data_IF_810297478192
#
_entry.id   IF_810297478192
#
_cell.length_a   1.000
_cell.length_b   1.000
_cell.length_c   1.000
_cell.angle_alpha   90.00
_cell.angle_beta   90.00
_cell.angle_gamma   90.00
#
_symmetry.space_group_name_H-M   'P 1'
#
loop_
_entity.id
_entity.type
_entity.pdbx_description
1 polymer ?
#
# COMPACT_ATOMS: atom_id res chain seq x y z
N UNK A 1 16.64 4.20 0.33
CA UNK A 1 15.71 4.40 0.69
C UNK A 1 15.50 6.25 0.71
N UNK A 2 14.34 6.30 0.20
CA UNK A 2 14.16 7.66 0.04
C UNK A 2 12.51 8.15 1.24
N UNK A 3 12.71 9.17 1.65
CA UNK A 3 11.24 9.45 2.63
C UNK A 3 10.72 10.98 1.64
N UNK A 4 9.24 10.59 1.99
CA UNK A 4 8.67 11.34 1.48
C UNK A 4 7.71 11.81 2.08
N UNK A 5 7.69 13.19 3.05
CA UNK A 5 6.42 13.46 3.70
C UNK A 5 5.97 14.46 3.08
N UNK A 6 4.09 13.45 3.27
CA UNK A 6 2.92 14.92 3.23
C UNK A 6 2.37 15.56 4.32
N UNK A 7 1.05 16.24 3.91
CA UNK A 7 0.15 16.34 5.48
C UNK A 7 -0.48 15.25 5.91
N UNK A 8 -0.58 14.54 4.86
CA UNK A 8 -1.54 12.51 5.01
C UNK A 8 -0.41 11.94 5.33
N UNK A 9 0.07 11.33 4.62
CA UNK A 9 0.93 10.13 4.67
C UNK A 9 2.25 10.48 4.55
N UNK A 10 2.90 9.54 5.39
CA UNK A 10 4.53 9.50 5.27
C UNK A 10 4.98 8.02 4.90
N UNK A 11 5.41 8.35 3.28
CA UNK A 11 5.90 7.15 2.15
C UNK A 11 7.25 7.25 2.43
N UNK A 12 7.49 6.01 2.16
CA UNK A 12 9.01 5.51 2.31
C UNK A 12 9.61 4.50 1.17
N UNK A 13 10.09 4.89 0.18
CA UNK A 13 10.46 4.29 -0.84
C UNK A 13 11.82 3.41 -0.60
N UNK A 14 11.56 2.40 -0.90
CA UNK A 14 12.61 1.20 -1.01
C UNK A 14 12.71 0.97 -2.85
N UNK A 15 13.67 -0.16 -3.03
CA UNK A 15 14.47 -0.48 -4.55
C UNK A 15 13.14 -1.03 -5.19
N UNK A 16 12.20 -2.13 -4.56
CA UNK A 16 10.86 -2.67 -4.86
C UNK A 16 9.14 -2.51 -4.30
N UNK A 17 9.64 -1.37 -3.13
CA UNK A 17 8.47 -1.10 -2.22
C UNK A 17 8.51 0.00 -1.75
N UNK A 18 7.28 0.13 -1.45
CA UNK A 18 6.89 1.54 -0.56
C UNK A 18 6.28 1.20 0.54
N UNK A 19 6.69 2.08 1.42
CA UNK A 19 5.47 1.83 3.18
C UNK A 19 5.17 3.28 2.92
N UNK A 20 3.72 3.10 3.08
CA UNK A 20 3.08 4.23 3.23
C UNK A 20 2.61 4.17 4.56
N UNK A 21 2.64 5.08 5.32
CA UNK A 21 1.76 5.30 6.86
C UNK A 21 0.84 6.63 7.01
N UNK A 22 -0.35 6.40 7.50
CA UNK A 22 -1.29 7.34 7.43
C UNK A 22 -0.73 8.24 8.52
N UNK A 23 -0.59 9.56 8.51
CA UNK A 23 -0.31 10.40 9.80
C UNK A 23 -1.88 11.13 10.40
N UNK A 24 -2.78 10.30 10.80
CA UNK A 24 -4.22 11.06 11.56
C UNK A 24 -5.00 9.98 10.92
N UNK A 25 -6.20 10.60 11.67
CA UNK A 25 -7.57 10.18 11.08
C UNK A 25 -8.47 10.95 9.90
N UNK A 26 -8.10 10.72 8.99
CA UNK A 26 -8.84 11.57 7.45
C UNK A 26 -9.18 10.53 6.91
N UNK A 27 -10.79 10.99 6.14
CA UNK A 27 -11.44 10.18 4.91
C UNK A 27 -10.59 10.73 3.73
N UNK A 28 -10.13 9.46 3.14
CA UNK A 28 -9.13 9.55 1.65
C UNK A 28 -10.29 9.67 0.72
N UNK A 29 -10.60 10.44 0.34
CA UNK A 29 -11.22 11.00 -1.27
C UNK A 29 -9.91 10.15 -2.09
N UNK A 30 -10.95 9.77 -3.33
CA UNK A 30 -10.31 8.41 -4.23
C UNK A 30 -9.16 9.34 -5.18
N UNK A 31 -9.97 10.72 -5.43
CA UNK A 31 -8.80 11.50 -6.32
C UNK A 31 -7.26 11.84 -5.37
N UNK A 32 -7.15 12.13 -3.84
CA UNK A 32 -6.04 11.97 -3.23
C UNK A 32 -5.41 10.50 -3.57
N UNK A 33 -5.93 9.19 -3.00
CA UNK A 33 -5.51 8.15 -3.29
C UNK A 33 -4.89 7.78 -4.57
N UNK A 34 -5.49 8.36 -5.98
CA UNK A 34 -4.86 7.94 -7.09
C UNK A 34 -4.06 9.21 -7.51
N UNK A 35 -3.56 10.22 -6.61
CA UNK A 35 -2.28 11.28 -7.04
C UNK A 35 -1.34 10.37 -6.41
N UNK A 36 -2.02 9.83 -5.02
CA UNK A 36 -0.27 8.96 -3.88
C UNK A 36 0.21 8.26 -4.89
N UNK A 37 -0.67 7.62 -5.69
CA UNK A 37 -0.30 6.11 -6.08
C UNK A 37 -0.24 6.41 -7.40
N UNK A 38 0.05 7.57 -8.15
CA UNK A 38 0.63 8.02 -9.53
C UNK A 38 1.62 8.13 -9.42
N UNK A 39 2.04 9.11 -8.23
CA UNK A 39 3.95 9.62 -7.30
C UNK A 39 4.58 8.72 -7.43
N UNK A 40 3.92 7.74 -6.48
CA UNK A 40 4.59 6.49 -6.80
C UNK A 40 4.86 5.35 -8.17
N UNK A 41 4.09 5.32 -9.02
CA UNK A 41 4.34 4.48 -9.57
C UNK A 41 5.38 5.09 -10.91
N UNK A 42 5.17 6.91 -10.60
CA UNK A 42 6.10 7.27 -11.39
C UNK A 42 7.89 7.43 -10.72
N UNK A 43 7.73 7.45 -9.23
CA UNK A 43 8.88 6.96 -8.84
C UNK A 43 9.72 6.07 -9.25
N UNK A 44 9.09 4.36 -9.31
CA UNK A 44 9.67 2.86 -9.87
C UNK A 44 9.38 3.36 -11.20
N UNK A 45 8.83 4.49 -12.11
CA UNK A 45 9.81 4.44 -13.45
C UNK A 45 9.11 3.30 -14.47
N UNK A 46 8.13 2.83 -14.36
CA UNK A 46 7.85 1.21 -14.54
C UNK A 46 8.45 -0.09 -14.07
N UNK A 47 9.09 -0.23 -13.59
CA UNK A 47 9.79 -1.23 -12.50
C UNK A 47 8.28 -1.80 -11.73
N UNK A 48 8.70 -3.35 -11.57
CA UNK A 48 7.63 -3.88 -10.79
C UNK A 48 7.81 -3.52 -8.97
N UNK A 49 6.54 -3.12 -8.31
CA UNK A 49 6.71 -2.55 -7.16
C UNK A 49 5.96 -3.52 -6.05
N UNK A 50 5.71 -3.08 -5.21
CA UNK A 50 4.40 -3.69 -4.16
C UNK A 50 4.71 -1.98 -2.94
N UNK A 51 2.99 -2.41 -2.44
CA UNK A 51 2.74 -1.51 -1.33
C UNK A 51 2.86 -1.77 -0.07
N UNK A 52 3.79 -1.14 0.82
CA UNK A 52 2.90 -2.11 1.79
C UNK A 52 1.75 -0.55 2.30
N UNK A 53 1.00 -0.76 3.10
CA UNK A 53 0.37 0.06 4.06
C UNK A 53 0.09 0.17 5.52
N UNK A 54 0.54 0.70 6.42
CA UNK A 54 1.14 0.66 7.30
C UNK A 54 -0.21 1.70 8.04
N UNK A 55 -0.99 0.72 8.28
CA UNK A 55 -2.68 1.20 9.02
C UNK A 55 -2.87 1.29 10.65
N UNK A 56 -1.54 2.48 11.29
CA UNK A 56 -2.08 2.13 13.03
C UNK A 56 -2.89 3.06 13.40
N UNK A 57 -3.41 4.20 12.66
CA UNK A 57 -4.28 4.30 12.66
C UNK A 57 -6.06 3.91 11.77
N UNK A 58 -7.19 4.22 12.30
CA UNK A 58 -8.41 3.84 11.28
C UNK A 58 -8.53 4.78 10.54
N UNK A 59 -8.22 4.87 9.16
CA UNK A 59 -8.58 5.32 7.91
C UNK A 59 -9.46 4.20 7.16
N UNK A 60 -10.69 4.67 6.80
CA UNK A 60 -11.17 3.82 5.57
C UNK A 60 -10.85 4.41 4.26
N UNK A 61 -10.17 3.51 3.35
CA UNK A 61 -9.90 3.82 1.58
C UNK A 61 -11.74 3.44 1.11
N UNK A 62 -12.51 4.66 0.60
CA UNK A 62 -13.35 4.19 -0.30
C UNK A 62 -13.25 3.32 -0.94
N UNK A 63 -13.76 2.09 -1.68
CA UNK A 63 -13.58 0.98 -2.30
C UNK A 63 -13.54 1.46 -3.81
N UNK A 64 -14.20 2.97 -4.21
CA UNK A 64 -14.10 3.16 -4.89
C UNK A 64 -12.56 3.74 -5.77
N UNK A 65 -11.80 3.61 -4.95
CA UNK A 65 -10.35 4.44 -5.04
C UNK A 65 -9.53 3.19 -6.09
N UNK A 66 -9.74 2.03 -5.57
CA UNK A 66 -8.94 0.88 -6.11
C UNK A 66 -9.19 0.36 -7.93
N UNK A 67 -10.35 1.19 -8.24
CA UNK A 67 -10.60 0.92 -9.56
C UNK A 67 -9.94 1.53 -11.05
N UNK A 68 -9.00 2.40 -10.27
CA UNK A 68 -8.42 3.47 -11.18
C UNK A 68 -6.82 1.93 -11.85
N UNK A 69 -7.15 3.02 -12.62
CA UNK A 69 -6.47 2.11 -14.08
C UNK A 69 -4.94 2.13 -13.49
N UNK A 70 -4.18 3.00 -12.27
CA UNK A 70 -3.03 3.36 -11.99
C UNK A 70 -2.36 1.87 -10.76
N UNK A 71 -3.62 1.69 -10.54
CA UNK A 71 -3.86 0.01 -9.28
C UNK A 71 -3.28 -0.76 -10.22
N UNK A 72 -3.30 -0.94 -11.12
CA UNK A 72 -2.99 -2.22 -11.89
C UNK A 72 -1.79 -2.24 -12.23
N UNK A 73 -1.19 -1.48 -12.04
CA UNK A 73 0.98 -1.65 -12.54
C UNK A 73 1.23 -1.87 -11.01
N UNK A 74 0.40 -1.72 -9.71
CA UNK A 74 0.69 -2.52 -8.26
C UNK A 74 0.78 -4.10 -8.65
N UNK A 75 1.79 -4.70 -7.99
CA UNK A 75 2.13 -6.36 -8.27
C UNK A 75 1.64 -6.80 -7.01
N UNK A 76 1.73 -6.21 -5.79
CA UNK A 76 1.11 -6.38 -4.86
C UNK A 76 1.12 -5.87 -3.52
N UNK A 77 -0.01 -5.76 -2.58
CA UNK A 77 -0.30 -4.74 -1.62
C UNK A 77 -0.55 -5.38 -0.16
N UNK A 78 0.62 -5.11 0.59
CA UNK A 78 0.60 -5.62 2.30
C UNK A 78 -0.22 -4.70 2.93
N UNK A 79 -0.94 -4.84 3.94
CA UNK A 79 -2.01 -4.10 4.73
C UNK A 79 -1.29 -4.40 6.02
N UNK A 80 -0.67 -3.47 7.14
CA UNK A 80 -0.10 -3.31 8.28
C UNK A 80 -1.23 -3.27 9.10
N UNK A 81 -1.50 -3.98 10.04
CA UNK A 81 -2.74 -3.19 11.16
C UNK A 81 -3.04 -4.76 12.15
N UNK A 82 -3.05 -4.25 13.85
CA UNK A 82 -3.65 -5.12 14.57
C UNK A 82 -4.76 -4.98 15.30
N UNK A 83 -5.37 -4.16 13.90
CA UNK A 83 -7.07 -4.31 14.48
C UNK A 83 -7.65 -5.08 13.64
N UNK A 84 -8.69 -5.78 14.28
CA UNK A 84 -9.52 -6.70 13.69
C UNK A 84 -10.55 -6.23 12.70
N UNK A 85 -10.96 -5.11 12.78
CA UNK A 85 -11.93 -4.31 12.00
C UNK A 85 -11.12 -3.87 11.02
N UNK A 86 -9.56 -3.45 10.54
CA UNK A 86 -9.19 -3.20 9.55
C UNK A 86 -8.55 -4.40 9.06
N UNK A 87 -8.42 -5.74 9.50
CA UNK A 87 -8.50 -7.18 8.28
C UNK A 87 -9.52 -7.26 7.85
N UNK A 88 -10.77 -7.42 8.37
CA UNK A 88 -12.34 -7.47 7.91
C UNK A 88 -12.25 -6.73 6.63
N UNK A 89 -11.65 -5.60 6.78
CA UNK A 89 -12.50 -4.89 5.19
C UNK A 89 -11.42 -4.65 4.22
N UNK A 90 -10.11 -5.04 4.85
CA UNK A 90 -8.86 -5.52 4.18
C UNK A 90 -9.27 -6.89 2.97
N UNK A 91 -9.73 -7.76 3.60
CA UNK A 91 -10.51 -8.88 2.81
C UNK A 91 -11.40 -8.76 1.62
N UNK A 92 -12.32 -7.07 1.92
CA UNK A 92 -13.22 -6.89 1.14
C UNK A 92 -12.62 -5.92 0.06
N UNK A 93 -11.24 -5.62 0.55
CA UNK A 93 -10.31 -5.16 -0.40
C UNK A 93 -9.91 -6.05 -1.35
N UNK A 94 -9.24 -6.58 -0.51
CA UNK A 94 -8.75 -8.00 -1.57
C UNK A 94 -9.11 -8.71 -2.92
N UNK A 95 -10.75 -8.67 -2.30
CA UNK A 95 -11.79 -9.33 -3.14
C UNK A 95 -11.79 -8.54 -4.58
N UNK A 96 -11.44 -6.96 -4.24
CA UNK A 96 -11.31 -6.26 -5.40
C UNK A 96 -10.26 -5.67 -6.08
N UNK A 97 -9.51 -6.37 -5.73
CA UNK A 97 -8.16 -5.97 -6.23
C UNK A 97 -7.06 -7.26 -6.88
N UNK A 98 -6.84 -7.25 -8.21
CA UNK A 98 -6.54 -8.70 -9.10
C UNK A 98 -5.13 -8.79 -9.06
N UNK A 99 -4.45 -8.40 -7.96
CA UNK A 99 -2.69 -8.73 -7.63
C UNK A 99 -2.90 -9.26 -6.54
N UNK A 100 -1.34 -9.73 -5.84
CA UNK A 100 -1.14 -10.24 -4.69
C UNK A 100 -1.81 -9.25 -4.02
N UNK A 101 -2.48 -10.14 -2.61
CA UNK A 101 -2.46 -9.59 -1.00
C UNK A 101 -2.51 -9.86 0.09
N UNK A 102 -2.22 -9.60 0.65
CA UNK A 102 -1.33 -9.65 2.10
C UNK A 102 -1.84 -9.04 3.53
N UNK A 103 -2.02 -9.83 4.15
CA UNK A 103 -2.15 -8.78 5.71
C UNK A 103 -1.27 -9.31 6.96
N UNK A 104 -0.63 -8.14 7.68
CA UNK A 104 0.22 -8.71 8.52
C UNK A 104 -0.07 -8.02 9.77
N UNK A 105 0.26 -8.35 10.92
CA UNK A 105 0.38 -7.80 12.49
C UNK A 105 1.21 -6.73 12.55
N UNK A 106 2.57 -6.38 11.99
CA UNK A 106 3.63 -6.00 12.33
C UNK A 106 4.02 -5.59 11.09
N UNK A 107 4.95 -4.47 10.91
CA UNK A 107 5.41 -3.91 9.97
C UNK A 107 6.69 -4.93 9.53
N UNK A 108 7.73 -5.15 10.33
CA UNK A 108 8.72 -6.18 10.01
C UNK A 108 8.52 -7.30 8.72
N UNK A 109 7.33 -7.93 9.51
CA UNK A 109 6.98 -8.93 8.39
C UNK A 109 6.21 -8.93 7.22
N UNK A 110 5.85 -7.77 6.92
CA UNK A 110 5.35 -7.08 5.82
C UNK A 110 6.53 -6.61 4.81
N UNK A 111 7.41 -5.84 5.62
CA UNK A 111 9.17 -5.74 4.74
C UNK A 111 9.57 -6.93 4.65
N UNK A 112 10.21 -7.83 5.18
CA UNK A 112 10.36 -9.30 4.84
C UNK A 112 9.30 -9.80 3.35
N UNK A 113 8.38 -9.64 4.26
CA UNK A 113 7.29 -10.36 2.25
C UNK A 113 7.42 -9.39 1.21
N UNK A 114 7.69 -8.06 1.35
CA UNK A 114 8.22 -7.48 0.38
C UNK A 114 9.49 -7.43 -0.25
N UNK A 115 10.09 -7.31 0.40
CA UNK A 115 11.72 -7.52 -0.12
C UNK A 115 12.01 -8.89 -1.00
N UNK A 116 11.24 -10.01 -0.45
CA UNK A 116 10.99 -11.41 -1.18
C UNK A 116 10.47 -11.48 -1.95
N UNK A 117 9.51 -10.60 -2.52
CA UNK A 117 7.97 -10.72 -3.10
C UNK A 117 8.47 -11.39 -4.47
N UNK A 118 9.66 -10.13 -5.01
CA UNK A 118 10.32 -10.40 -6.70
C UNK A 118 11.19 -11.20 -6.74
N UNK A 119 11.65 -11.99 -5.14
CA UNK A 119 13.13 -12.90 -5.53
C UNK A 119 12.60 -13.88 -5.74
N UNK A 120 12.87 -14.70 -7.05
CA UNK A 120 12.98 -16.00 -7.57
C UNK A 120 14.07 -16.69 -7.58
N UNK A 121 13.72 -18.02 -6.23
CA UNK A 121 14.82 -18.94 -6.50
C UNK A 121 15.08 -19.29 -7.55
N UNK A 122 16.04 -20.27 -7.97
CA UNK A 122 17.34 -20.64 -8.67
C UNK A 122 17.33 -22.04 -8.79
#
# INVERSE_FOLDING_TARGET
MIEKITEFYKMEFYDSYVIIEARGQFEVSASTAEKTIQTIVDHFNGKNFVIISNRTAKYTLRSDAYSSKVFKKVKGIAIVSKNEEVRKNAVLEQEKFNGSFAFFENLDDAKHWAENFFVTYY
#
